data_IF_690383650038
#
_entry.id   IF_690383650038
#
_cell.length_a   1.000
_cell.length_b   1.000
_cell.length_c   1.000
_cell.angle_alpha   90.00
_cell.angle_beta   90.00
_cell.angle_gamma   90.00
#
_symmetry.space_group_name_H-M   'P 1'
#
loop_
_entity.id
_entity.type
_entity.pdbx_description
1 polymer ?
#
# COMPACT_ATOMS: atom_id res chain seq x y z
N UNK A 1 2.98 21.43 -2.47
CA UNK A 1 4.06 20.81 -2.67
C UNK A 1 3.99 20.37 -4.06
N UNK A 2 4.95 20.63 -5.03
CA UNK A 2 4.97 20.68 -6.20
C UNK A 2 4.80 19.08 -6.81
N UNK A 3 4.07 18.75 -8.03
CA UNK A 3 4.15 17.33 -8.42
C UNK A 3 5.51 16.48 -7.92
N UNK A 4 6.83 16.89 -8.72
CA UNK A 4 7.85 16.38 -9.03
C UNK A 4 8.13 15.96 -7.68
N UNK A 5 7.87 17.13 -6.69
CA UNK A 5 8.50 16.54 -5.49
C UNK A 5 7.81 16.07 -4.55
N UNK A 6 6.17 15.77 -4.57
CA UNK A 6 6.06 14.72 -3.84
C UNK A 6 6.13 13.19 -4.98
N UNK A 7 6.33 12.99 -6.41
CA UNK A 7 6.88 11.79 -6.39
C UNK A 7 8.07 11.63 -6.30
N UNK A 8 9.28 12.76 -6.33
CA UNK A 8 10.70 11.86 -5.78
C UNK A 8 10.62 11.75 -4.46
N UNK A 9 9.84 12.38 -3.72
CA UNK A 9 9.88 12.18 -2.00
C UNK A 9 9.47 10.71 -1.89
N UNK A 10 7.93 10.31 -2.34
CA UNK A 10 7.17 9.44 -1.91
C UNK A 10 8.13 8.15 -1.69
N UNK A 11 8.05 7.26 -0.80
CA UNK A 11 8.55 6.16 0.05
C UNK A 11 7.74 5.20 0.57
N UNK A 12 8.29 3.88 0.66
CA UNK A 12 7.29 2.68 1.18
C UNK A 12 7.64 3.15 2.82
N UNK A 13 6.96 4.26 3.26
CA UNK A 13 6.97 4.01 5.35
C UNK A 13 6.55 3.04 6.00
N UNK A 14 7.30 2.48 6.78
CA UNK A 14 6.53 1.34 7.68
C UNK A 14 6.65 1.82 9.14
N UNK A 15 6.59 3.22 9.57
CA UNK A 15 6.51 4.16 10.97
C UNK A 15 5.82 5.44 10.47
N UNK A 16 3.95 4.69 11.05
CA UNK A 16 3.41 5.66 10.49
C UNK A 16 2.89 6.22 12.00
N UNK A 17 2.61 7.46 12.26
CA UNK A 17 1.63 8.05 13.40
C UNK A 17 0.66 7.72 13.86
N UNK A 18 0.10 7.76 14.79
CA UNK A 18 -1.31 7.33 15.45
C UNK A 18 -2.62 8.65 15.20
N UNK A 19 -1.54 10.03 15.06
CA UNK A 19 -1.94 11.41 15.01
C UNK A 19 -3.46 11.01 13.48
N UNK A 20 -4.74 11.48 14.51
CA UNK A 20 -6.03 11.48 13.37
C UNK A 20 -5.55 11.94 12.21
N UNK A 21 -6.52 11.63 10.78
CA UNK A 21 -6.42 12.49 9.90
C UNK A 21 -7.83 13.51 9.35
N UNK A 22 -7.61 14.29 9.58
CA UNK A 22 -8.95 15.04 9.59
C UNK A 22 -9.70 14.67 8.19
N UNK A 23 -11.42 14.60 8.46
CA UNK A 23 -12.18 13.99 7.74
C UNK A 23 -12.06 14.89 5.93
N UNK A 24 -11.74 16.27 5.58
CA UNK A 24 -12.06 16.81 4.81
C UNK A 24 -10.30 16.38 3.82
N UNK A 25 -9.38 16.22 4.68
CA UNK A 25 -7.76 15.98 4.25
C UNK A 25 -7.96 14.51 3.44
N UNK A 26 -8.90 14.05 4.57
CA UNK A 26 -9.09 12.05 3.60
C UNK A 26 -9.98 12.22 2.78
N UNK A 27 -11.21 13.00 2.50
CA UNK A 27 -11.97 13.25 1.33
C UNK A 27 -11.41 13.99 -0.21
N UNK A 28 -10.29 14.95 0.37
CA UNK A 28 -9.55 15.23 -0.88
C UNK A 28 -8.30 14.40 -1.68
N UNK A 29 -7.66 13.25 -0.52
CA UNK A 29 -6.94 12.07 -0.43
C UNK A 29 -7.54 11.02 -1.76
N UNK A 30 -9.13 11.02 -0.72
CA UNK A 30 -9.86 10.10 -1.92
C UNK A 30 -10.70 10.39 -3.07
N UNK A 31 -10.56 11.90 -3.55
CA UNK A 31 -10.83 12.51 -4.67
C UNK A 31 -9.63 12.33 -5.41
N UNK A 32 -8.84 12.49 -5.10
CA UNK A 32 -7.65 12.42 -6.30
C UNK A 32 -7.73 10.75 -7.25
N UNK A 33 -8.17 9.94 -6.05
CA UNK A 33 -8.29 8.09 -6.61
C UNK A 33 -9.41 8.40 -7.71
N UNK A 34 -10.11 9.08 -7.84
CA UNK A 34 -10.99 9.19 -8.82
C UNK A 34 -10.49 9.67 -9.88
N UNK A 35 -9.64 10.57 -9.97
CA UNK A 35 -9.41 11.27 -11.32
C UNK A 35 -8.44 10.43 -11.94
N UNK A 36 -7.84 9.22 -11.48
CA UNK A 36 -6.81 8.35 -12.37
C UNK A 36 -8.34 8.10 -13.30
N UNK A 37 -7.15 7.45 -14.41
CA UNK A 37 -7.47 7.37 -15.72
C UNK A 37 -8.19 5.54 -15.36
N UNK A 38 -9.52 5.25 -16.05
CA UNK A 38 -10.09 3.71 -16.06
C UNK A 38 -10.63 3.71 -17.71
N UNK A 39 -10.77 1.93 -17.75
CA UNK A 39 -11.18 1.73 -19.04
C UNK A 39 -12.50 2.17 -19.18
N UNK A 40 -13.08 2.56 -19.97
CA UNK A 40 -13.81 2.75 -20.15
C UNK A 40 -14.78 4.41 -18.91
N UNK A 41 -13.84 4.85 -18.69
CA UNK A 41 -14.49 5.72 -16.96
C UNK A 41 -15.52 4.50 -16.15
N UNK A 42 -15.09 3.46 -15.96
CA UNK A 42 -15.55 2.49 -15.54
C UNK A 42 -15.64 2.64 -13.49
N UNK A 43 -14.36 3.15 -13.27
CA UNK A 43 -13.77 3.05 -11.78
C UNK A 43 -14.26 1.58 -11.66
N UNK A 44 -13.59 0.29 -11.73
CA UNK A 44 -13.95 -0.92 -10.96
C UNK A 44 -13.48 -1.01 -9.92
N UNK A 45 -13.21 -0.03 -8.82
CA UNK A 45 -12.55 0.28 -7.69
C UNK A 45 -13.57 0.28 -6.47
N UNK A 46 -13.50 0.33 -5.49
CA UNK A 46 -13.70 0.56 -4.14
C UNK A 46 -12.76 1.00 -2.93
N UNK A 47 -12.72 1.90 -2.42
CA UNK A 47 -12.21 2.41 -1.30
C UNK A 47 -12.27 2.22 0.59
N UNK A 48 -12.22 1.24 0.73
CA UNK A 48 -12.10 1.27 2.29
C UNK A 48 -11.83 1.81 2.99
N UNK A 49 -12.01 2.84 3.46
CA UNK A 49 -11.28 3.84 4.74
C UNK A 49 -11.61 2.83 6.23
N UNK A 50 -10.68 2.35 6.31
CA UNK A 50 -10.66 1.88 8.08
C UNK A 50 -10.36 2.39 9.11
N UNK A 51 -11.26 2.44 9.70
CA UNK A 51 -11.00 3.95 10.91
C UNK A 51 -11.10 2.66 12.50
N UNK A 52 -12.04 1.34 12.53
CA UNK A 52 -12.24 0.80 13.84
C UNK A 52 -10.78 0.42 13.78
N UNK A 53 -10.90 0.03 15.52
CA UNK A 53 -9.77 -0.57 16.05
C UNK A 53 -9.44 -2.00 15.90
N UNK A 54 -10.48 -1.79 16.06
CA UNK A 54 -11.12 -3.74 16.08
C UNK A 54 -10.87 -4.22 14.80
N UNK A 55 -11.17 -3.95 13.61
CA UNK A 55 -11.35 -4.45 12.60
C UNK A 55 -9.51 -4.28 11.85
N UNK A 56 -8.63 -3.10 12.29
CA UNK A 56 -7.45 -2.51 12.24
C UNK A 56 -6.62 -3.96 13.05
N UNK A 57 -7.00 -4.41 13.94
CA UNK A 57 -6.41 -5.69 14.85
C UNK A 57 -6.42 -6.82 14.14
N UNK A 58 -7.92 -6.52 13.72
CA UNK A 58 -8.09 -7.94 13.05
C UNK A 58 -7.34 -8.35 11.81
N UNK A 59 -6.92 -6.99 10.51
CA UNK A 59 -6.15 -6.97 9.67
C UNK A 59 -4.74 -6.88 10.10
N UNK A 60 -4.13 -6.21 11.21
CA UNK A 60 -2.55 -6.49 11.63
C UNK A 60 -2.73 -8.03 11.70
N UNK A 61 -3.52 -8.66 12.60
CA UNK A 61 -3.32 -10.61 12.51
C UNK A 61 -2.72 -11.03 11.31
N UNK A 62 -3.62 -10.82 10.34
CA UNK A 62 -3.60 -11.44 9.10
C UNK A 62 -2.13 -11.27 8.61
N UNK A 63 -2.18 -9.06 8.38
CA UNK A 63 -0.68 -8.91 7.87
C UNK A 63 0.42 -9.56 8.70
N UNK A 64 0.35 -9.62 9.67
CA UNK A 64 1.79 -10.33 10.57
C UNK A 64 1.80 -11.73 10.25
N UNK A 65 0.58 -12.85 9.76
CA UNK A 65 0.87 -13.91 9.53
C UNK A 65 1.60 -13.79 8.44
N UNK A 66 0.68 -13.53 7.06
CA UNK A 66 1.91 -13.46 5.66
C UNK A 66 2.95 -12.53 5.78
N UNK A 67 3.44 -11.58 7.07
CA UNK A 67 4.65 -11.12 6.59
C UNK A 67 5.60 -12.18 6.76
N UNK A 68 5.26 -12.82 8.25
CA UNK A 68 6.06 -13.57 8.58
C UNK A 68 6.45 -15.04 7.90
N UNK A 69 5.56 -15.41 6.99
CA UNK A 69 5.43 -16.66 6.38
C UNK A 69 6.58 -15.82 4.62
N UNK A 70 6.70 -14.12 4.24
CA UNK A 70 7.06 -13.71 3.38
C UNK A 70 8.78 -14.09 3.61
N UNK A 71 8.79 -13.35 5.21
CA UNK A 71 10.46 -13.03 5.11
C UNK A 71 11.38 -14.17 5.52
N UNK A 72 10.65 -15.35 5.82
CA UNK A 72 11.15 -16.43 6.29
C UNK A 72 12.36 -16.91 5.64
N UNK A 73 12.48 -16.97 4.14
CA UNK A 73 13.60 -17.21 3.37
C UNK A 73 14.55 -16.69 3.58
N UNK A 74 14.08 -15.04 3.43
CA UNK A 74 15.32 -14.34 3.52
C UNK A 74 16.24 -14.09 5.07
N UNK A 75 15.48 -14.54 6.12
CA UNK A 75 15.97 -14.48 7.11
C UNK A 75 16.94 -15.44 7.29
N UNK A 76 16.92 -16.94 7.01
CA UNK A 76 17.59 -17.94 6.67
C UNK A 76 18.74 -17.53 5.94
N UNK A 77 18.50 -16.83 4.59
CA UNK A 77 19.96 -16.71 4.21
C UNK A 77 20.60 -15.24 4.98
N UNK A 78 20.42 -14.75 5.32
CA UNK A 78 20.51 -13.35 5.83
C UNK A 78 21.68 -13.90 7.01
N UNK A 79 21.45 -14.45 8.20
CA UNK A 79 21.77 -15.81 9.20
C UNK A 79 23.37 -16.06 8.65
N UNK A 80 23.61 -16.02 7.06
CA UNK A 80 24.98 -17.04 6.36
C UNK A 80 25.57 -15.89 6.37
N UNK A 81 25.36 -14.83 6.25
CA UNK A 81 25.87 -14.05 5.32
C UNK A 81 26.67 -13.11 6.50
N UNK A 82 27.74 -11.98 6.32
CA UNK A 82 28.30 -11.07 7.36
C UNK A 82 28.30 -10.30 6.20
N UNK A 83 27.81 -9.41 5.41
CA UNK A 83 28.46 -8.14 4.60
C UNK A 83 27.53 -7.11 5.29
N UNK A 84 27.90 -6.15 4.47
CA UNK A 84 27.55 -4.52 4.17
C UNK A 84 26.00 -4.82 3.49
N UNK A 85 25.51 -5.90 2.51
CA UNK A 85 24.42 -6.25 1.72
C UNK A 85 23.54 -6.80 2.80
N UNK A 86 23.15 -7.62 3.44
CA UNK A 86 23.03 -8.26 4.75
C UNK A 86 22.59 -7.34 5.83
N UNK A 87 23.62 -6.66 5.97
CA UNK A 87 23.23 -5.18 7.10
C UNK A 87 22.19 -4.24 6.82
N UNK A 88 22.28 -4.11 5.45
CA UNK A 88 21.09 -2.90 4.47
C UNK A 88 19.74 -4.19 4.58
N UNK A 89 19.96 -4.98 3.98
CA UNK A 89 18.33 -6.18 4.11
C UNK A 89 17.73 -6.21 5.80
N UNK A 90 18.96 -5.95 6.48
CA UNK A 90 18.55 -6.25 7.71
C UNK A 90 17.16 -5.31 8.34
N UNK A 91 18.25 -4.08 8.19
CA UNK A 91 17.50 -2.90 8.11
C UNK A 91 15.61 -2.96 7.43
N UNK A 92 16.14 -3.35 6.22
CA UNK A 92 14.37 -3.15 5.99
C UNK A 92 13.79 -4.54 6.29
N UNK A 93 14.29 -5.45 6.72
CA UNK A 93 13.29 -6.59 7.08
C UNK A 93 12.90 -6.17 8.62
N UNK A 94 13.88 -5.69 9.51
CA UNK A 94 13.22 -4.63 10.94
C UNK A 94 12.48 -3.50 10.70
N UNK A 95 12.38 -3.00 9.72
CA UNK A 95 11.18 -1.48 9.22
C UNK A 95 10.36 -2.45 8.96
N UNK A 96 9.81 -3.41 8.18
CA UNK A 96 8.57 -4.43 8.04
C UNK A 96 8.31 -5.10 9.26
N UNK A 97 9.11 -6.08 9.64
CA UNK A 97 8.96 -6.38 11.65
C UNK A 97 7.77 -5.35 11.99
N UNK A 98 8.78 -3.88 12.09
CA UNK A 98 8.09 -2.80 12.69
C UNK A 98 6.52 -2.87 12.13
N UNK A 99 6.10 -2.35 10.79
CA UNK A 99 5.13 -2.42 10.39
C UNK A 99 3.80 -3.51 10.65
N UNK A 100 4.74 -4.99 10.88
CA UNK A 100 3.51 -6.13 10.92
C UNK A 100 3.13 -6.12 12.05
N UNK A 101 3.75 -5.46 13.67
CA UNK A 101 3.38 -5.59 14.63
C UNK A 101 2.50 -4.20 15.01
N UNK A 102 2.89 -2.91 14.57
CA UNK A 102 2.40 -1.59 14.26
C UNK A 102 1.19 -1.26 13.83
N UNK A 103 0.39 -2.10 12.42
CA UNK A 103 -0.33 -1.65 11.35
C UNK A 103 -1.38 -1.07 12.26
N UNK A 104 -1.93 -1.78 13.53
CA UNK A 104 -3.75 -1.45 14.02
C UNK A 104 -3.20 -0.15 14.71
N UNK A 105 -1.95 0.63 14.81
CA UNK A 105 -1.98 1.84 15.15
C UNK A 105 -2.03 3.04 14.60
N UNK A 106 -2.60 2.79 12.94
CA UNK A 106 -2.80 3.86 11.88
C UNK A 106 -4.10 4.28 12.22
N UNK A 107 -4.40 5.93 12.11
CA UNK A 107 -5.74 6.39 12.05
C UNK A 107 -6.78 5.81 11.21
N UNK A 108 -6.38 5.15 9.66
CA UNK A 108 -6.59 4.99 8.92
C UNK A 108 -5.77 4.19 8.04
N UNK A 109 -6.41 2.75 7.88
CA UNK A 109 -6.52 2.21 6.24
C UNK A 109 -7.21 2.02 5.31
N UNK A 110 -6.43 2.56 3.96
CA UNK A 110 -6.90 2.77 2.81
C UNK A 110 -7.08 0.75 2.38
N UNK A 111 -7.94 0.22 2.16
CA UNK A 111 -8.44 -0.79 1.32
C UNK A 111 -8.70 -0.63 0.48
N UNK A 112 -8.38 -1.24 -1.12
CA UNK A 112 -8.89 -0.68 -2.57
C UNK A 112 -9.41 -2.45 -2.63
N UNK A 113 -10.39 -2.82 -2.95
CA UNK A 113 -11.01 -3.68 -3.75
C UNK A 113 -11.51 -3.23 -5.20
N UNK A 114 -11.39 -4.59 -5.95
CA UNK A 114 -12.00 -4.16 -7.62
C UNK A 114 -12.91 -5.21 -7.66
N UNK A 115 -13.73 -4.89 -8.87
CA UNK A 115 -14.43 -6.26 -9.62
C UNK A 115 -13.73 -7.06 -10.72
N UNK A 116 -13.08 -8.00 -10.53
CA UNK A 116 -12.65 -8.25 -12.11
C UNK A 116 -13.50 -8.36 -12.99
N UNK A 117 -14.81 -8.74 -13.10
CA UNK A 117 -15.74 -8.64 -13.88
C UNK A 117 -16.28 -7.35 -14.70
N UNK A 118 -15.54 -5.91 -14.01
CA UNK A 118 -15.97 -4.67 -14.57
C UNK A 118 -14.36 -4.32 -14.93
N UNK A 119 -13.74 -5.27 -15.73
CA UNK A 119 -11.88 -5.40 -15.73
C UNK A 119 -11.76 -5.77 -17.15
N UNK A 120 -11.32 -4.79 -18.59
CA UNK A 120 -11.33 -5.52 -19.99
C UNK A 120 -9.58 -5.73 -18.90
N UNK A 121 -9.30 -7.06 -18.75
CA UNK A 121 -8.38 -7.57 -18.31
C UNK A 121 -7.60 -8.72 -19.98
N UNK A 122 -7.34 -8.31 -21.21
CA UNK A 122 -6.79 -8.64 -22.35
C UNK A 122 -5.95 -9.47 -22.14
N UNK A 123 -5.13 -10.30 -20.97
CA UNK A 123 -3.58 -10.89 -21.12
C UNK A 123 -4.16 -11.99 -19.54
N UNK A 124 -5.33 -12.21 -19.18
CA UNK A 124 -5.95 -13.36 -18.30
C UNK A 124 -5.64 -14.95 -18.67
N UNK A 125 -5.49 -15.41 -20.02
CA UNK A 125 -5.22 -16.49 -20.60
C UNK A 125 -4.06 -16.85 -21.01
N UNK A 126 -3.01 -15.88 -20.75
CA UNK A 126 -1.60 -15.40 -21.24
C UNK A 126 -0.86 -16.88 -20.10
N UNK A 127 0.17 -17.29 -20.23
CA UNK A 127 1.00 -18.20 -19.49
C UNK A 127 2.23 -17.48 -18.66
N UNK A 128 1.85 -16.53 -17.89
CA UNK A 128 2.30 -15.66 -17.17
C UNK A 128 1.34 -14.68 -16.47
N UNK A 129 1.86 -14.08 -15.20
CA UNK A 129 0.83 -13.11 -14.53
C UNK A 129 0.22 -12.08 -15.37
N UNK A 130 -1.01 -11.63 -15.62
CA UNK A 130 -1.83 -10.20 -15.80
C UNK A 130 -0.91 -9.35 -15.22
N UNK A 131 -0.20 -8.25 -15.90
CA UNK A 131 0.04 -7.17 -15.94
C UNK A 131 -0.80 -5.65 -16.79
N UNK A 132 -2.17 -6.30 -16.97
CA UNK A 132 -3.38 -5.42 -17.75
C UNK A 132 -4.08 -5.17 -16.65
N UNK A 133 -4.33 -6.33 -15.84
CA UNK A 133 -5.52 -6.97 -14.92
C UNK A 133 -5.12 -5.99 -13.43
N UNK A 134 -4.56 -5.04 -13.13
CA UNK A 134 -4.42 -3.88 -12.09
C UNK A 134 -4.05 -2.38 -12.99
N UNK A 135 -4.56 -2.15 -14.46
CA UNK A 135 -4.02 -1.19 -14.63
C UNK A 135 -4.91 0.54 -14.47
N UNK A 136 -6.37 0.08 -13.97
CA UNK A 136 -7.28 0.62 -13.85
C UNK A 136 -7.31 0.78 -12.17
N UNK A 137 -6.51 0.34 -11.24
CA UNK A 137 -6.26 0.66 -10.16
C UNK A 137 -5.42 0.91 -9.44
N UNK A 138 -4.17 0.90 -10.22
CA UNK A 138 -2.98 1.20 -10.02
C UNK A 138 -2.57 2.66 -9.74
N UNK A 139 -3.32 3.02 -10.88
CA UNK A 139 -2.90 4.64 -11.16
C UNK A 139 -3.85 5.58 -9.99
N UNK A 140 -5.05 4.75 -9.78
CA UNK A 140 -5.96 5.56 -8.25
C UNK A 140 -5.16 5.32 -6.68
N UNK A 141 -4.54 4.24 -6.64
CA UNK A 141 -3.28 4.22 -5.95
C UNK A 141 -2.46 4.93 -5.72
N UNK A 142 -1.74 4.99 -7.00
CA UNK A 142 -0.55 6.12 -7.00
C UNK A 142 -0.99 7.11 -6.87
N UNK A 143 -2.43 7.92 -7.49
CA UNK A 143 -2.92 9.37 -7.36
C UNK A 143 -3.30 9.45 -5.77
N UNK A 144 -3.75 8.70 -4.65
CA UNK A 144 -3.67 8.69 -2.98
C UNK A 144 -2.37 8.97 -2.77
N UNK A 145 -1.59 8.24 -3.14
CA UNK A 145 -0.59 7.73 -2.60
C UNK A 145 0.58 9.34 -2.61
N UNK A 146 0.17 10.12 -3.84
CA UNK A 146 0.94 11.51 -4.29
C UNK A 146 0.01 12.63 -3.36
N UNK A 147 -1.66 12.41 -3.43
CA UNK A 147 -2.56 13.10 -2.33
C UNK A 147 -1.93 13.44 -1.54
N UNK A 148 -1.49 12.07 -0.35
CA UNK A 148 -0.73 12.00 0.54
C UNK A 148 0.14 12.97 1.26
N UNK A 149 1.26 12.83 0.45
CA UNK A 149 2.47 13.45 0.30
C UNK A 149 2.22 14.70 0.27
N UNK A 150 0.99 15.23 -0.56
CA UNK A 150 0.69 16.52 -0.71
C UNK A 150 0.11 17.52 0.24
N UNK A 151 -0.60 16.60 1.40
CA UNK A 151 -1.61 16.81 2.50
C UNK A 151 0.04 16.42 3.54
N UNK A 152 1.10 16.37 3.54
CA UNK A 152 1.86 15.83 4.82
C UNK A 152 1.73 14.38 5.27
N UNK A 153 0.71 13.50 4.85
CA UNK A 153 0.90 12.13 4.82
C UNK A 153 1.86 11.44 4.25
N UNK A 154 2.27 10.13 5.25
CA UNK A 154 3.11 8.95 4.69
C UNK A 154 4.19 9.47 5.15
#
# INVERSE_FOLDING_TARGET
MELYEAMSTLRAVRRLRSDPVPDEVLERVLQAAAWAPSGGNVQPFRILAVKSAEKLKTIQKWYREEWDRYIKPQRQRGRAENNDAAASANKIIKAGDYLANHLAEVPVLLVFCFNPEHMAITDAELDRPSVVGGGSVYTAVQNVMLACRQEGLG
#
